data_IF_645744138172
#
_entry.id   IF_645744138172
#
_cell.length_a   1.000
_cell.length_b   1.000
_cell.length_c   1.000
_cell.angle_alpha   90.00
_cell.angle_beta   90.00
_cell.angle_gamma   90.00
#
_symmetry.space_group_name_H-M   'P 1'
#
loop_
_entity.id
_entity.type
_entity.pdbx_description
1 polymer ?
#
# COMPACT_ATOMS: atom_id res chain seq x y z
N UNK A 1 19.33 -1.76 25.88
CA UNK A 1 18.92 -3.45 25.78
C UNK A 1 19.41 -3.81 24.44
N UNK A 2 20.25 -5.43 25.18
CA UNK A 2 21.59 -6.00 24.06
C UNK A 2 20.50 -6.70 22.68
N UNK A 3 21.03 -6.51 22.11
CA UNK A 3 20.24 -7.48 20.69
C UNK A 3 19.60 -9.03 21.44
N UNK A 4 20.92 -10.10 22.42
CA UNK A 4 20.20 -11.10 22.56
C UNK A 4 19.14 -11.12 23.22
N UNK A 5 18.71 -10.39 24.66
CA UNK A 5 17.68 -9.87 24.83
C UNK A 5 16.84 -9.47 24.86
N UNK A 6 16.47 -8.70 23.33
CA UNK A 6 15.52 -8.61 22.57
C UNK A 6 15.05 -9.70 22.03
N UNK A 7 16.06 -10.38 21.18
CA UNK A 7 15.43 -11.99 20.55
C UNK A 7 14.76 -13.44 21.47
N UNK A 8 15.55 -12.48 23.07
CA UNK A 8 14.52 -13.70 23.65
C UNK A 8 13.07 -13.38 24.18
N UNK A 9 12.82 -11.92 24.00
CA UNK A 9 11.30 -11.64 23.94
C UNK A 9 10.11 -12.27 23.11
N UNK A 10 8.80 -12.04 23.35
CA UNK A 10 7.82 -12.66 23.12
C UNK A 10 7.54 -12.12 21.64
N UNK A 11 6.68 -12.39 20.90
CA UNK A 11 5.88 -11.39 19.62
C UNK A 11 5.38 -10.17 20.59
N UNK A 12 4.79 -9.87 21.24
CA UNK A 12 3.83 -9.50 22.52
C UNK A 12 5.21 -8.11 22.97
N UNK A 13 6.23 -8.22 23.73
CA UNK A 13 6.61 -7.75 24.27
C UNK A 13 7.47 -7.16 23.34
N UNK A 14 8.21 -8.00 22.00
CA UNK A 14 9.00 -6.80 21.35
C UNK A 14 8.03 -6.32 20.44
N UNK A 15 6.52 -6.09 20.11
CA UNK A 15 5.76 -4.73 19.67
C UNK A 15 5.52 -3.90 20.68
N UNK A 16 5.82 -4.23 21.82
CA UNK A 16 5.63 -3.13 22.63
C UNK A 16 6.62 -2.27 22.92
N UNK A 17 7.82 -2.93 23.01
CA UNK A 17 9.68 -2.81 22.83
C UNK A 17 9.64 -1.92 21.59
N UNK A 18 9.19 -2.30 20.46
CA UNK A 18 9.58 -1.76 19.06
C UNK A 18 8.74 -0.06 19.41
N UNK A 19 7.13 0.17 19.41
CA UNK A 19 6.78 0.68 20.05
C UNK A 19 7.03 1.79 20.65
N UNK A 20 7.53 1.89 21.70
CA UNK A 20 8.92 2.67 22.48
C UNK A 20 9.86 2.91 22.16
N UNK A 21 10.34 1.96 21.31
CA UNK A 21 11.80 2.19 20.83
C UNK A 21 12.02 1.99 19.37
N UNK A 22 11.48 2.84 18.12
CA UNK A 22 11.80 2.47 16.70
C UNK A 22 12.74 2.04 16.15
N UNK A 23 14.04 2.14 17.05
CA UNK A 23 15.28 2.20 16.56
C UNK A 23 15.66 0.76 16.59
N UNK A 24 14.69 -0.11 17.62
CA UNK A 24 14.67 -1.28 17.16
C UNK A 24 13.98 -2.32 15.98
N UNK A 25 13.28 -1.78 15.24
CA UNK A 25 12.95 -2.14 14.12
C UNK A 25 14.12 -2.97 13.19
N UNK A 26 14.96 -1.89 13.13
CA UNK A 26 16.45 -2.02 12.51
C UNK A 26 17.10 -3.70 12.56
N UNK A 27 16.00 -4.41 13.84
CA UNK A 27 16.72 -5.86 14.65
C UNK A 27 16.08 -6.90 13.65
N UNK A 28 14.88 -6.61 13.48
CA UNK A 28 14.13 -7.48 12.69
C UNK A 28 13.48 -7.30 11.62
N UNK A 29 14.01 -5.49 10.81
CA UNK A 29 13.81 -5.80 9.69
C UNK A 29 13.94 -7.02 8.32
N UNK A 30 15.38 -7.20 8.88
CA UNK A 30 15.90 -7.97 7.90
C UNK A 30 15.30 -9.57 7.86
N UNK A 31 14.66 -9.99 8.80
CA UNK A 31 13.87 -10.98 9.18
C UNK A 31 12.37 -10.82 8.79
N UNK A 32 12.33 -10.91 7.55
CA UNK A 32 11.00 -11.13 6.86
C UNK A 32 9.55 -12.02 8.12
N UNK A 33 10.29 -12.94 8.13
CA UNK A 33 8.62 -13.88 9.03
C UNK A 33 8.64 -13.09 10.21
N UNK A 34 9.79 -13.03 10.65
CA UNK A 34 9.47 -12.17 12.39
C UNK A 34 8.84 -10.31 11.87
N UNK A 35 9.01 -10.11 11.12
CA UNK A 35 8.46 -8.87 11.00
C UNK A 35 6.79 -9.01 10.54
N UNK A 36 6.52 -9.91 9.78
CA UNK A 36 5.63 -10.09 9.10
C UNK A 36 4.38 -10.51 10.80
N UNK A 37 5.48 -11.10 11.45
CA UNK A 37 4.42 -11.57 12.89
C UNK A 37 4.08 -10.81 13.60
N UNK A 38 5.06 -9.35 14.27
CA UNK A 38 4.76 -8.38 14.03
C UNK A 38 3.52 -7.32 13.70
N UNK A 39 3.57 -7.36 11.82
CA UNK A 39 2.89 -6.81 11.55
C UNK A 39 1.49 -7.25 11.32
N UNK A 40 1.07 -8.30 11.55
CA UNK A 40 0.12 -8.96 11.96
C UNK A 40 -0.84 -8.79 13.19
N UNK A 41 0.48 -8.56 14.31
CA UNK A 41 -0.19 -7.83 15.68
C UNK A 41 -0.30 -7.04 15.38
N UNK A 42 0.27 -5.91 14.88
CA UNK A 42 -0.01 -4.38 14.72
C UNK A 42 -1.04 -4.10 13.94
N UNK A 43 -1.65 -5.42 12.81
CA UNK A 43 -3.18 -5.52 12.44
C UNK A 43 -3.95 -5.93 13.09
N UNK A 44 -4.12 -6.27 14.15
CA UNK A 44 -4.81 -6.98 15.01
C UNK A 44 -5.20 -5.87 15.95
N UNK A 45 -4.63 -5.21 16.23
CA UNK A 45 -4.50 -4.05 17.25
C UNK A 45 -5.44 -2.80 16.70
N UNK A 46 -4.91 -2.48 15.62
CA UNK A 46 -5.76 -1.31 14.63
C UNK A 46 -6.67 -1.77 14.44
N UNK A 47 -7.34 -2.70 13.95
CA UNK A 47 -8.62 -2.91 14.04
C UNK A 47 -9.87 -3.68 15.19
N UNK A 48 -9.12 -3.65 16.29
CA UNK A 48 -9.74 -4.23 17.10
C UNK A 48 -9.63 -2.68 18.72
N UNK A 49 -9.29 -1.78 18.56
CA UNK A 49 -8.79 -0.81 19.05
C UNK A 49 -9.71 0.34 18.30
N UNK A 50 -10.23 1.25 18.95
CA UNK A 50 -10.30 2.67 18.72
C UNK A 50 -8.87 3.28 18.54
N UNK A 51 -9.03 5.02 17.67
CA UNK A 51 -7.87 5.41 17.58
C UNK A 51 -7.44 5.85 18.68
N UNK A 52 -8.01 6.27 20.02
CA UNK A 52 -8.01 6.59 21.34
C UNK A 52 -6.55 5.88 21.89
N UNK A 53 -7.01 4.20 21.92
CA UNK A 53 -6.55 3.26 22.65
C UNK A 53 -5.04 3.29 22.77
N UNK A 54 -4.36 2.57 23.27
CA UNK A 54 -2.74 2.81 23.51
C UNK A 54 -2.25 1.66 22.67
N UNK A 55 -2.97 0.49 22.38
CA UNK A 55 -2.17 -0.58 21.44
C UNK A 55 -2.64 0.04 19.66
N UNK A 56 -4.17 1.03 19.62
CA UNK A 56 -3.90 1.64 17.96
C UNK A 56 -2.86 2.31 18.00
N UNK A 57 -2.58 3.12 18.81
CA UNK A 57 -1.05 4.13 19.07
C UNK A 57 0.00 3.34 18.45
N UNK A 58 0.17 2.26 19.32
CA UNK A 58 1.38 1.24 19.17
C UNK A 58 1.47 0.90 17.69
N UNK A 59 0.26 0.32 17.85
CA UNK A 59 0.20 -0.42 15.83
C UNK A 59 0.29 0.87 14.64
N UNK A 60 0.12 2.25 15.17
CA UNK A 60 0.06 3.42 14.41
C UNK A 60 1.62 3.74 14.28
N UNK A 61 2.48 3.50 15.42
CA UNK A 61 4.00 3.87 15.52
C UNK A 61 4.86 3.16 14.67
N UNK A 62 4.50 1.54 15.50
CA UNK A 62 4.84 0.91 14.52
C UNK A 62 4.59 0.38 12.26
N UNK A 63 3.40 1.03 12.30
CA UNK A 63 3.20 0.59 10.89
C UNK A 63 3.84 1.50 10.40
N UNK A 64 3.89 3.26 10.62
CA UNK A 64 4.67 4.28 10.30
C UNK A 64 6.19 4.08 10.39
N UNK A 65 6.91 3.65 11.55
CA UNK A 65 8.16 3.39 11.43
C UNK A 65 8.96 2.50 10.82
N UNK A 66 7.83 1.36 10.71
CA UNK A 66 8.36 0.09 8.93
C UNK A 66 8.20 0.36 7.79
N UNK A 67 7.18 1.12 7.33
CA UNK A 67 6.68 1.47 6.09
C UNK A 67 8.00 2.47 5.54
N UNK A 68 8.43 3.64 6.58
CA UNK A 68 9.34 4.16 6.33
C UNK A 68 11.14 3.49 6.28
N UNK A 69 11.40 2.52 6.58
CA UNK A 69 12.60 1.60 6.79
C UNK A 69 12.48 0.68 5.51
N UNK A 70 11.21 0.27 4.76
CA UNK A 70 11.19 -0.79 3.43
C UNK A 70 11.45 0.14 2.17
N UNK A 71 12.80 -0.08 2.23
CA UNK A 71 14.16 0.60 1.08
C UNK A 71 13.40 0.24 -0.33
N UNK A 72 12.42 -1.06 -0.96
CA UNK A 72 12.34 -1.91 -2.20
C UNK A 72 11.21 -2.62 -2.75
N UNK A 73 10.98 -3.12 -3.12
CA UNK A 73 9.81 -3.69 -3.36
C UNK A 73 9.92 -4.77 -2.66
N UNK A 74 11.11 -5.52 -3.37
CA UNK A 74 11.41 -6.74 -2.88
C UNK A 74 11.21 -6.92 -1.40
N UNK A 75 11.80 -6.30 -0.29
CA UNK A 75 11.43 -6.38 0.98
C UNK A 75 10.23 -6.22 1.12
N UNK A 76 9.15 -5.01 0.31
CA UNK A 76 7.89 -5.29 0.94
C UNK A 76 7.13 -6.57 0.37
N UNK A 77 7.45 -7.34 -0.46
CA UNK A 77 7.03 -9.15 -1.04
C UNK A 77 6.97 -9.58 0.02
N UNK A 78 8.76 -9.66 0.26
CA UNK A 78 9.16 -10.58 1.34
C UNK A 78 8.66 -10.56 2.83
N UNK A 79 7.86 -9.58 3.09
CA UNK A 79 7.24 -9.24 4.30
C UNK A 79 6.01 -9.52 3.87
N UNK A 80 5.18 -9.29 3.25
CA UNK A 80 4.15 -9.49 2.30
C UNK A 80 3.39 -11.04 2.41
N UNK A 81 4.45 -11.62 1.81
CA UNK A 81 4.16 -13.26 1.55
C UNK A 81 4.34 -14.01 2.81
N UNK A 82 5.49 -13.55 3.83
CA UNK A 82 5.36 -13.92 5.39
C UNK A 82 3.94 -14.35 5.82
N UNK A 83 3.24 -13.34 5.46
CA UNK A 83 2.06 -13.43 6.28
C UNK A 83 0.80 -14.48 5.75
N UNK A 84 0.22 -14.65 7.12
CA UNK A 84 -1.00 -16.17 7.05
C UNK A 84 -1.92 -15.85 7.27
N UNK A 85 -2.77 -15.81 7.10
CA UNK A 85 -3.60 -16.39 6.48
C UNK A 85 -3.62 -16.01 4.66
N UNK A 86 -3.18 -15.85 3.56
CA UNK A 86 -3.22 -15.70 2.46
C UNK A 86 -4.68 -14.21 2.64
N UNK A 87 -5.53 -14.11 3.03
CA UNK A 87 -6.39 -13.25 2.65
C UNK A 87 -6.19 -12.04 3.69
N UNK A 88 -5.19 -12.19 4.87
CA UNK A 88 -4.93 -11.20 5.47
C UNK A 88 -3.62 -10.28 5.06
N UNK A 89 -3.13 -10.76 3.99
CA UNK A 89 -2.10 -10.22 3.10
C UNK A 89 -2.85 -8.60 2.40
N UNK A 90 -3.65 -9.02 1.93
CA UNK A 90 -4.32 -7.48 1.42
C UNK A 90 -4.73 -6.43 2.56
N UNK A 91 -5.47 -6.70 3.60
CA UNK A 91 -5.69 -6.15 4.42
C UNK A 91 -4.11 -4.96 5.41
N UNK A 92 -3.17 -6.08 5.29
CA UNK A 92 -2.26 -5.69 5.86
C UNK A 92 -1.24 -4.87 4.46
N UNK A 93 -1.68 -5.14 3.35
CA UNK A 93 -1.14 -4.12 2.29
C UNK A 93 -1.91 -2.55 2.48
N UNK A 94 -3.35 -2.90 2.87
CA UNK A 94 -4.10 -1.66 2.78
C UNK A 94 -3.65 -0.79 4.17
N UNK A 95 -2.98 -1.43 5.15
CA UNK A 95 -2.62 -0.63 6.38
C UNK A 95 -1.58 -0.06 6.48
N UNK A 96 -0.60 -0.59 5.90
CA UNK A 96 0.94 0.03 5.19
C UNK A 96 0.91 1.17 3.92
N UNK A 97 -0.34 0.99 2.93
CA UNK A 97 -0.78 1.93 1.88
C UNK A 97 -1.57 3.29 2.25
N UNK A 98 -1.90 2.66 3.60
CA UNK A 98 -2.96 3.80 4.48
C UNK A 98 -2.06 4.96 5.03
N UNK A 99 -0.27 4.37 5.60
CA UNK A 99 0.31 5.07 6.15
C UNK A 99 1.15 6.10 5.15
N UNK A 100 1.37 7.74 5.98
CA UNK A 100 1.70 8.71 5.20
C UNK A 100 3.03 8.74 4.96
N UNK A 101 3.79 7.75 5.45
CA UNK A 101 5.17 7.75 5.61
C UNK A 101 5.12 6.77 4.12
N UNK A 102 4.68 6.11 3.54
CA UNK A 102 4.75 4.96 2.79
C UNK A 102 4.91 6.07 0.92
N UNK A 103 6.46 5.62 0.57
CA UNK A 103 6.91 6.29 -0.03
C UNK A 103 6.75 6.82 -1.00
N UNK A 104 6.58 7.25 -2.29
CA UNK A 104 5.94 7.59 -3.70
C UNK A 104 6.87 7.02 -4.27
N UNK A 105 8.10 6.49 -4.02
CA UNK A 105 8.58 5.80 -5.17
C UNK A 105 8.76 4.51 -4.75
N UNK A 106 8.36 3.89 -3.73
CA UNK A 106 7.97 2.24 -3.49
C UNK A 106 6.47 1.97 -3.92
N UNK A 107 5.74 3.25 -4.21
CA UNK A 107 4.61 3.09 -4.43
C UNK A 107 4.13 2.97 -6.05
N UNK A 108 5.18 3.55 -6.57
CA UNK A 108 5.78 3.57 -7.93
C UNK A 108 6.11 1.68 -8.75
N UNK A 109 6.81 1.43 -8.20
CA UNK A 109 7.66 -0.21 -7.87
C UNK A 109 6.56 -0.62 -7.96
N UNK A 110 5.64 -0.74 -6.59
CA UNK A 110 4.54 -1.83 -6.54
C UNK A 110 3.40 -1.57 -7.47
N UNK A 111 2.93 -0.30 -7.81
CA UNK A 111 2.14 -0.59 -9.26
C UNK A 111 2.69 -1.25 -10.05
N UNK A 112 4.07 -0.57 -10.71
CA UNK A 112 4.24 -1.94 -11.53
C UNK A 112 4.62 -3.10 -11.58
N UNK A 113 4.39 -3.76 -10.55
CA UNK A 113 4.82 -5.21 -10.14
C UNK A 113 3.88 -5.61 -10.51
N UNK A 114 2.81 -6.26 -11.52
CA UNK A 114 2.28 -7.02 -11.63
C UNK A 114 2.49 -8.46 -11.74
N UNK A 115 3.24 -9.13 -11.23
CA UNK A 115 3.50 -10.47 -10.76
C UNK A 115 2.89 -10.31 -9.13
N UNK A 116 3.69 -9.32 -8.40
CA UNK A 116 3.18 -9.51 -6.79
C UNK A 116 2.04 -9.13 -6.85
N UNK A 117 1.38 -7.74 -6.96
CA UNK A 117 0.06 -7.87 -7.31
C UNK A 117 -0.80 -9.11 -7.76
N UNK A 118 -0.86 -10.10 -8.29
CA UNK A 118 -1.82 -11.07 -8.78
C UNK A 118 -1.57 -12.45 -7.76
N UNK A 119 -0.49 -12.11 -6.71
CA UNK A 119 -0.48 -13.02 -5.12
C UNK A 119 -1.43 -12.91 -4.45
N UNK A 120 -1.92 -11.05 -4.65
CA UNK A 120 -2.43 -10.78 -3.44
C UNK A 120 -4.00 -11.20 -3.85
N UNK A 121 -4.78 -11.11 -2.37
CA UNK A 121 -6.25 -11.37 -2.86
C UNK A 121 -6.95 -10.02 -3.07
N UNK A 122 -7.98 -9.76 -3.75
CA UNK A 122 -9.03 -8.57 -3.68
C UNK A 122 -9.71 -8.67 -2.62
N UNK A 123 -9.11 -8.57 -1.79
CA UNK A 123 -9.79 -8.16 -0.37
C UNK A 123 -9.67 -7.16 0.32
N UNK A 124 -10.97 -6.22 0.53
CA UNK A 124 -10.34 -4.72 1.51
C UNK A 124 -10.25 -3.80 0.00
N UNK A 125 -9.89 -2.80 0.25
CA UNK A 125 -9.83 -1.21 -0.66
C UNK A 125 -8.40 -1.14 -1.07
N UNK A 126 -7.15 -2.05 -0.64
CA UNK A 126 -6.10 -1.93 -0.88
C UNK A 126 -5.66 -1.22 -2.76
N UNK A 127 -5.98 -2.18 -3.25
CA UNK A 127 -6.12 -1.64 -4.68
C UNK A 127 -6.85 -0.47 -4.98
N UNK A 128 -7.44 -0.26 -4.21
CA UNK A 128 -8.81 1.35 -4.64
C UNK A 128 -7.37 2.77 -3.76
N UNK A 129 -7.06 2.53 -2.28
CA UNK A 129 -6.20 2.98 -1.92
C UNK A 129 -5.07 3.54 -2.64
N UNK A 130 -4.42 2.16 -3.38
CA UNK A 130 -3.17 2.48 -4.76
C UNK A 130 -3.21 3.26 -5.46
N UNK A 131 -4.14 2.79 -6.15
CA UNK A 131 -4.65 3.79 -7.19
C UNK A 131 -4.86 5.39 -6.98
N UNK A 132 -5.84 5.57 -5.73
CA UNK A 132 -6.18 7.05 -5.38
C UNK A 132 -4.72 7.48 -4.81
N UNK A 133 -3.77 6.99 -4.22
CA UNK A 133 -2.29 7.54 -3.80
C UNK A 133 -1.46 7.46 -5.13
N UNK A 134 -1.87 6.80 -6.23
CA UNK A 134 -1.26 6.87 -7.91
C UNK A 134 -1.36 8.11 -8.15
N UNK A 135 -2.98 8.11 -8.51
CA UNK A 135 -3.45 9.44 -9.13
C UNK A 135 -3.39 10.65 -8.37
N UNK A 136 -2.94 10.61 -6.83
CA UNK A 136 -2.41 11.45 -6.07
C UNK A 136 -1.11 12.23 -6.75
N UNK A 137 0.40 11.47 -6.36
CA UNK A 137 1.29 11.57 -7.83
C UNK A 137 1.46 12.16 -8.17
N UNK A 138 0.79 11.64 -9.50
CA UNK A 138 0.51 12.12 -11.09
C UNK A 138 -0.37 13.46 -11.04
N UNK A 139 -1.16 13.88 -10.38
CA UNK A 139 -2.10 15.07 -10.74
C UNK A 139 -1.56 16.02 -9.69
N UNK A 140 -1.19 15.86 -8.91
CA UNK A 140 -0.85 16.82 -8.08
C UNK A 140 0.60 17.27 -7.98
N UNK A 141 1.75 16.20 -8.31
CA UNK A 141 2.81 16.56 -8.11
C UNK A 141 3.83 16.98 -9.49
N UNK A 142 2.95 16.79 -10.18
CA UNK A 142 2.97 17.14 -12.16
C UNK A 142 1.58 17.44 -12.81
N UNK A 143 1.19 18.36 -12.60
CA UNK A 143 -0.09 18.85 -12.89
C UNK A 143 -0.21 19.59 -14.19
N UNK A 144 0.79 19.46 -14.97
CA UNK A 144 1.02 19.72 -16.62
C UNK A 144 1.49 18.65 -17.50
N UNK A 145 1.81 17.20 -16.45
CA UNK A 145 2.04 16.32 -17.68
C UNK A 145 1.11 15.20 -17.91
N UNK A 146 1.02 15.13 -18.74
CA UNK A 146 0.05 13.77 -19.89
C UNK A 146 0.98 12.60 -19.06
N UNK A 147 -0.22 11.68 -18.65
CA UNK A 147 0.44 10.42 -18.43
C UNK A 147 -0.59 9.42 -19.66
N UNK A 148 -0.26 8.06 -19.11
CA UNK A 148 -0.77 6.41 -19.35
C UNK A 148 -1.65 5.89 -18.50
N UNK A 149 -2.95 5.79 -18.51
CA UNK A 149 -3.46 4.79 -17.78
C UNK A 149 -2.98 3.72 -17.00
N UNK A 150 -1.91 2.80 -17.73
CA UNK A 150 -1.14 2.43 -17.60
C UNK A 150 -0.25 2.48 -16.30
N UNK A 151 0.17 3.92 -16.15
CA UNK A 151 1.32 4.42 -14.90
C UNK A 151 -0.09 4.63 -13.53
N UNK A 152 -1.06 4.42 -13.47
CA UNK A 152 -2.13 4.68 -12.46
C UNK A 152 -1.90 3.19 -11.75
N UNK A 153 -2.28 2.24 -12.96
CA UNK A 153 -2.44 0.91 -11.90
C UNK A 153 -2.03 -0.10 -13.60
N UNK A 154 -1.58 -1.14 -13.48
CA UNK A 154 -1.82 -2.21 -14.73
C UNK A 154 -2.90 -2.61 -14.64
N UNK A 155 -3.20 -2.41 -16.30
CA UNK A 155 -4.55 -3.22 -17.15
C UNK A 155 -4.77 -4.15 -16.44
N UNK A 156 -6.28 -4.71 -16.45
CA UNK A 156 -6.60 -5.84 -16.66
C UNK A 156 -6.78 -6.52 -15.25
N UNK A 157 -6.35 -6.01 -13.65
CA UNK A 157 -6.30 -6.32 -12.30
C UNK A 157 -7.29 -5.91 -11.69
N UNK A 158 -7.75 -6.27 -10.87
CA UNK A 158 -8.84 -6.06 -9.79
C UNK A 158 -9.10 -4.88 -9.44
N UNK A 159 -9.18 -3.91 -10.39
CA UNK A 159 -9.82 -2.52 -9.36
C UNK A 159 -11.11 -2.35 -9.40
N UNK A 160 -11.74 -1.87 -8.27
CA UNK A 160 -13.13 -1.63 -8.26
C UNK A 160 -13.60 -0.11 -9.52
N UNK A 161 -14.20 -0.65 -10.75
CA UNK A 161 -14.27 0.00 -12.14
C UNK A 161 -14.61 1.43 -11.47
N UNK A 162 -15.26 1.50 -10.00
CA UNK A 162 -15.91 3.10 -10.22
C UNK A 162 -14.67 3.98 -9.57
N UNK A 163 -13.73 3.49 -8.71
CA UNK A 163 -12.89 4.37 -8.59
C UNK A 163 -11.90 4.73 -9.79
N UNK A 164 -11.87 3.45 -10.65
CA UNK A 164 -10.62 3.79 -11.69
C UNK A 164 -11.44 5.06 -13.08
N UNK A 165 -12.48 4.56 -12.69
CA UNK A 165 -13.37 5.74 -13.89
C UNK A 165 -13.65 7.04 -13.24
N UNK A 166 -13.82 6.90 -11.78
CA UNK A 166 -13.88 8.59 -11.06
C UNK A 166 -12.35 9.45 -11.09
N UNK A 167 -11.20 8.68 -10.66
CA UNK A 167 -9.92 9.41 -11.26
C UNK A 167 -9.40 9.55 -12.77
N UNK A 168 -9.67 8.77 -13.61
CA UNK A 168 -9.75 9.09 -15.01
C UNK A 168 -10.62 9.63 -15.75
N UNK A 169 -12.11 9.90 -15.24
CA UNK A 169 -12.63 11.01 -15.83
C UNK A 169 -12.45 12.53 -14.99
N UNK A 170 -11.69 12.65 -14.05
CA UNK A 170 -11.05 13.71 -13.32
C UNK A 170 -9.64 13.94 -14.34
N UNK A 171 -8.97 13.40 -14.70
CA UNK A 171 -7.91 13.57 -15.42
C UNK A 171 -8.45 13.60 -16.53
N UNK A 172 -8.86 13.05 -17.32
CA UNK A 172 -9.75 13.47 -18.76
C UNK A 172 -10.23 14.64 -18.96
N UNK A 173 -11.01 15.42 -18.02
CA UNK A 173 -11.36 17.04 -17.87
C UNK A 173 -10.49 17.94 -17.58
N UNK A 174 -9.24 17.20 -17.13
CA UNK A 174 -8.24 18.10 -16.94
C UNK A 174 -7.18 18.53 -18.14
N UNK A 175 -7.23 17.57 -19.01
CA UNK A 175 -6.78 17.09 -20.13
C UNK A 175 -4.92 17.04 -19.67
N UNK A 176 -4.63 15.83 -18.81
CA UNK A 176 -3.83 15.15 -18.65
C UNK A 176 -3.93 13.75 -18.83
N UNK A 177 -4.73 13.06 -19.93
CA UNK A 177 -4.24 11.76 -20.74
C UNK A 177 -3.34 12.07 -21.70
N UNK A 178 -2.91 11.06 -22.50
CA UNK A 178 -2.25 11.08 -23.58
C UNK A 178 -3.46 10.26 -24.48
N UNK A 179 -3.25 10.99 -25.68
CA UNK A 179 -4.28 10.46 -26.70
C UNK A 179 -4.25 9.40 -27.14
N UNK A 180 -3.33 8.14 -26.84
CA UNK A 180 -3.37 6.69 -26.59
C UNK A 180 -4.66 6.30 -25.40
N UNK A 181 -3.91 7.40 -24.28
CA UNK A 181 -4.85 7.01 -23.48
C UNK A 181 -6.34 7.41 -23.22
N UNK A 182 -7.16 8.66 -23.74
CA UNK A 182 -8.12 8.78 -24.20
C UNK A 182 -8.99 7.46 -24.68
N UNK A 183 -8.14 7.07 -25.90
CA UNK A 183 -8.58 6.02 -26.63
C UNK A 183 -8.77 4.55 -26.08
N UNK A 184 -7.74 4.25 -24.97
CA UNK A 184 -7.80 3.08 -24.03
C UNK A 184 -8.82 3.21 -23.45
N UNK A 185 -9.37 4.60 -22.70
CA UNK A 185 -10.58 4.97 -21.61
C UNK A 185 -11.90 4.64 -22.32
N UNK A 186 -12.32 5.17 -23.82
CA UNK A 186 -13.43 4.31 -24.26
C UNK A 186 -13.56 3.22 -24.40
N UNK A 187 -12.74 2.35 -24.38
CA UNK A 187 -12.14 0.77 -24.57
C UNK A 187 -12.45 0.26 -23.81
N UNK A 188 -11.94 0.51 -22.19
CA UNK A 188 -12.21 0.29 -20.79
C UNK A 188 -14.03 1.15 -20.54
N UNK A 189 -14.58 1.81 -21.18
CA UNK A 189 -15.76 2.42 -20.65
C UNK A 189 -16.38 2.25 -21.91
N UNK A 190 -16.51 1.56 -22.71
CA UNK A 190 -17.78 1.51 -24.17
C UNK A 190 -18.57 2.20 -23.87
N UNK A 191 -19.70 2.03 -22.82
CA UNK A 191 -21.30 2.69 -22.80
C UNK A 191 -20.88 3.71 -21.98
N UNK A 192 -20.15 4.80 -21.38
CA UNK A 192 -19.57 5.54 -20.45
C UNK A 192 -19.84 7.11 -21.56
N UNK A 193 -20.94 7.66 -22.07
CA UNK A 193 -21.74 8.37 -22.94
C UNK A 193 -20.65 10.06 -22.48
N UNK A 194 -19.92 9.91 -21.18
CA UNK A 194 -18.93 11.25 -21.02
C UNK A 194 -17.99 11.30 -21.56
N UNK A 195 -17.07 10.21 -22.22
CA UNK A 195 -16.29 10.24 -22.84
C UNK A 195 -16.43 10.37 -24.15
N UNK A 196 -17.76 10.18 -24.97
CA UNK A 196 -17.80 11.25 -26.38
C UNK A 196 -17.67 12.07 -26.67
N UNK A 197 -16.66 12.63 -27.57
CA UNK A 197 -16.16 13.48 -28.01
C UNK A 197 -15.58 13.53 -29.44
#
# INVERSE_FOLDING_TARGET
MDYIYFNSLSVDEQFVEISERPDFLALVIPNSQRTAQLLDRAYMNYIEHNAEHIQHKRASTFVNKLVSLILNIDQLEAIINEITPKKKRSLVLELLLSSDYFSSYLLVELAANVEFIKKIPDYGRWCEILVLRRASILLQDSPLRKFKISELFPLGETVEYSVFRSVLGSAYDEDRLTSDSINQLKELFPNDKYFDF
#
